data_IF_500613546515
#
_entry.id   IF_500613546515
#
_cell.length_a   1.000
_cell.length_b   1.000
_cell.length_c   1.000
_cell.angle_alpha   90.00
_cell.angle_beta   90.00
_cell.angle_gamma   90.00
#
_symmetry.space_group_name_H-M   'P 1'
#
loop_
_entity.id
_entity.type
_entity.pdbx_description
1 polymer ?
#
# COMPACT_ATOMS: atom_id res chain seq x y z
N UNK A 1 -15.94 -5.50 3.56
CA UNK A 1 -15.55 -4.51 2.98
C UNK A 1 -13.91 -4.81 2.43
N UNK A 2 -13.26 -5.40 1.89
CA UNK A 2 -12.12 -5.23 1.33
C UNK A 2 -10.61 -3.96 2.58
N UNK A 3 -9.98 -4.36 2.46
CA UNK A 3 -9.30 -3.30 3.98
C UNK A 3 -8.24 -3.10 3.05
N UNK A 4 -8.05 -2.30 1.92
CA UNK A 4 -6.76 -2.55 1.35
C UNK A 4 -5.98 -0.73 1.29
N UNK A 5 -5.11 -1.14 1.37
CA UNK A 5 -4.18 0.25 1.84
C UNK A 5 -2.89 0.77 1.00
N UNK A 6 -2.50 1.51 0.96
CA UNK A 6 -0.90 1.46 0.02
C UNK A 6 -0.02 2.28 0.82
N UNK A 7 1.09 1.33 0.37
CA UNK A 7 2.89 1.55 1.29
C UNK A 7 4.00 2.04 0.63
N UNK A 8 4.21 2.70 0.71
CA UNK A 8 5.69 2.59 0.35
C UNK A 8 6.53 1.64 0.80
N UNK A 9 7.23 0.68 -0.44
CA UNK A 9 8.25 -0.28 0.56
C UNK A 9 9.44 0.00 -0.12
N UNK A 10 10.37 0.09 1.34
CA UNK A 10 11.69 0.96 1.40
C UNK A 10 12.67 -0.09 0.58
N UNK A 11 12.38 -1.54 0.32
CA UNK A 11 13.55 -2.69 -0.17
C UNK A 11 13.51 -2.23 -1.75
N UNK A 12 12.40 -1.47 -1.95
CA UNK A 12 12.30 -1.77 -3.77
C UNK A 12 12.30 -0.34 -4.53
N UNK A 13 11.75 0.85 -3.48
CA UNK A 13 11.32 2.02 -3.46
C UNK A 13 9.96 1.98 -4.44
N UNK A 14 8.95 1.32 -3.96
CA UNK A 14 8.06 1.16 -5.55
C UNK A 14 6.61 1.14 -4.26
N UNK A 15 5.15 1.85 -4.75
CA UNK A 15 4.45 1.79 -3.69
C UNK A 15 3.53 1.05 -4.37
N UNK A 16 3.36 -0.34 -3.24
CA UNK A 16 2.37 -1.65 -3.24
C UNK A 16 1.15 -1.14 -2.28
N UNK A 17 -0.07 -2.15 -3.35
CA UNK A 17 -1.11 -2.44 -2.68
C UNK A 17 -1.12 -3.33 -2.03
N UNK A 18 -1.72 -3.38 -1.02
CA UNK A 18 -1.71 -4.76 0.27
C UNK A 18 -3.07 -4.46 0.47
N UNK A 19 -3.67 -5.60 0.68
CA UNK A 19 -4.82 -6.38 1.03
C UNK A 19 -4.30 -6.84 2.45
N UNK A 20 -5.19 -5.87 3.18
CA UNK A 20 -5.20 -6.35 5.28
C UNK A 20 -5.51 -8.09 5.26
N UNK A 21 -6.53 -7.86 4.74
CA UNK A 21 -7.40 -9.16 5.03
C UNK A 21 -6.84 -10.68 4.92
N UNK A 22 -6.38 -10.36 3.69
CA UNK A 22 -5.28 -11.52 2.77
C UNK A 22 -4.06 -11.66 3.37
N UNK A 23 -2.72 -10.51 3.90
CA UNK A 23 -2.58 -10.12 4.15
C UNK A 23 -1.10 -10.48 2.92
N UNK A 24 -1.75 -9.70 1.41
CA UNK A 24 -0.87 -9.99 0.15
C UNK A 24 -0.55 -8.79 -0.63
N UNK A 25 -0.20 -8.31 -1.25
CA UNK A 25 0.65 -7.40 -2.24
C UNK A 25 -0.56 -8.11 -3.30
N UNK A 26 -0.82 -7.14 -4.24
CA UNK A 26 -2.19 -7.01 -4.97
C UNK A 26 -1.49 -6.35 -6.26
N UNK A 27 -0.66 -5.68 -5.91
CA UNK A 27 -0.59 -4.51 -7.28
C UNK A 27 0.80 -3.35 -6.47
N UNK A 28 1.88 -2.83 -7.50
CA UNK A 28 2.86 -2.20 -7.01
C UNK A 28 2.63 -1.40 -8.65
N UNK A 29 3.56 -0.08 -8.28
CA UNK A 29 3.85 0.90 -9.61
C UNK A 29 4.95 1.81 -8.44
N UNK A 30 5.75 1.85 -10.19
CA UNK A 30 7.09 2.59 -9.60
C UNK A 30 6.90 4.11 -9.77
N UNK A 31 6.18 5.02 -9.83
CA UNK A 31 5.45 6.41 -9.89
C UNK A 31 5.40 6.75 -8.76
N UNK A 32 5.59 7.80 -8.20
CA UNK A 32 4.95 8.45 -7.01
C UNK A 32 3.01 9.07 -7.13
N UNK A 33 2.75 8.20 -6.14
CA UNK A 33 1.38 8.70 -6.30
C UNK A 33 0.02 7.47 -5.28
N UNK A 34 -0.87 8.35 -4.99
CA UNK A 34 -1.59 7.57 -4.83
C UNK A 34 -2.40 6.65 -5.82
N UNK A 35 -2.84 5.03 -5.12
CA UNK A 35 -3.84 4.48 -6.02
C UNK A 35 -5.12 5.17 -5.99
N UNK A 36 -5.96 5.54 -6.72
CA UNK A 36 -7.35 5.92 -6.73
C UNK A 36 -7.98 5.00 -5.85
N UNK A 37 -8.43 5.80 -4.77
CA UNK A 37 -9.45 5.61 -3.69
C UNK A 37 -8.88 4.71 -2.56
N UNK A 38 -7.30 4.64 -3.02
CA UNK A 38 -6.86 3.55 -1.59
C UNK A 38 -6.10 4.39 -0.53
N UNK A 39 -7.07 4.66 0.66
CA UNK A 39 -5.60 5.15 2.01
C UNK A 39 -4.58 4.79 2.30
N UNK A 40 -3.65 6.06 2.40
CA UNK A 40 -2.57 4.99 2.73
C UNK A 40 -2.34 4.88 3.77
N UNK A 41 -1.78 3.68 4.43
CA UNK A 41 -1.40 3.46 5.53
C UNK A 41 -0.37 4.68 6.78
N UNK A 42 -1.41 4.89 7.85
CA UNK A 42 -0.63 5.91 8.37
C UNK A 42 1.07 4.71 9.28
N UNK A 43 1.85 5.10 9.77
CA UNK A 43 3.12 4.60 10.28
C UNK A 43 2.36 4.54 11.97
N UNK A 44 1.47 3.85 12.20
CA UNK A 44 1.54 3.64 13.61
C UNK A 44 3.11 3.85 14.66
N UNK A 45 3.52 5.39 15.11
CA UNK A 45 4.53 5.20 15.88
C UNK A 45 3.61 4.48 17.05
N UNK A 46 4.37 3.81 17.16
CA UNK A 46 4.32 2.90 18.97
C UNK A 46 4.72 3.73 20.15
#
# INVERSE_FOLDING_TARGET
MSDIIQVKNPRTNRYVKIDRDKGRIISHKKSPGKYANVPVAKSKRK
#
